data_IF_707961807882
#
_entry.id   IF_707961807882
#
_cell.length_a   1.000
_cell.length_b   1.000
_cell.length_c   1.000
_cell.angle_alpha   90.00
_cell.angle_beta   90.00
_cell.angle_gamma   90.00
#
_symmetry.space_group_name_H-M   'P 1'
#
loop_
_entity.id
_entity.type
_entity.pdbx_description
1 polymer ?
#
# COMPACT_ATOMS: atom_id res chain seq x y z
N UNK A 1 -12.89 -4.82 1.48
CA UNK A 1 -13.90 -3.23 0.62
C UNK A 1 -12.69 -2.76 1.03
N UNK A 2 -12.91 -1.70 2.46
CA UNK A 2 -12.25 -0.80 2.94
C UNK A 2 -11.17 -1.24 2.73
N UNK A 3 -10.32 -1.82 3.45
CA UNK A 3 -9.06 -1.75 3.04
C UNK A 3 -7.86 -1.81 1.75
N UNK A 4 -9.18 -2.24 1.29
CA UNK A 4 -8.64 -2.31 -0.55
C UNK A 4 -8.88 -0.88 -1.03
N UNK A 5 -9.76 -0.23 -0.65
CA UNK A 5 -9.47 1.32 -1.47
C UNK A 5 -8.49 1.71 -0.70
N UNK A 6 -8.00 1.76 0.65
CA UNK A 6 -6.57 2.33 1.29
C UNK A 6 -5.70 1.77 0.64
N UNK A 7 -5.16 0.78 0.20
CA UNK A 7 -4.78 -0.06 -0.56
C UNK A 7 -4.36 0.15 -2.54
N UNK A 8 -5.51 0.28 -3.19
CA UNK A 8 -5.69 0.66 -4.26
C UNK A 8 -5.68 1.92 -4.40
N UNK A 9 -5.82 3.22 -3.97
CA UNK A 9 -5.15 4.50 -3.70
C UNK A 9 -3.67 4.46 -3.28
N UNK A 10 -3.11 3.99 -1.93
CA UNK A 10 -1.93 4.16 -2.21
C UNK A 10 -0.86 3.49 -3.22
N UNK A 11 -1.57 2.33 -3.73
CA UNK A 11 -0.81 1.73 -4.52
C UNK A 11 -0.69 2.12 -6.15
N UNK A 12 -2.18 3.07 -6.90
CA UNK A 12 -2.44 4.18 -7.67
C UNK A 12 -1.31 5.24 -7.55
N UNK A 13 -1.64 6.00 -6.40
CA UNK A 13 -0.65 7.46 -6.09
C UNK A 13 1.41 6.74 -6.59
N UNK A 14 1.23 5.60 -6.17
CA UNK A 14 3.13 5.26 -5.36
C UNK A 14 2.88 5.46 -7.48
N UNK A 15 2.17 4.77 -8.40
CA UNK A 15 2.19 4.48 -9.65
C UNK A 15 2.71 6.10 -10.36
N UNK A 16 1.66 6.89 -9.96
CA UNK A 16 1.33 8.17 -10.36
C UNK A 16 2.47 9.32 -10.68
N UNK A 17 2.63 8.63 -9.59
CA UNK A 17 3.87 10.17 -8.08
C UNK A 17 5.52 9.47 -8.75
N UNK A 18 5.22 8.90 -9.53
CA UNK A 18 6.90 7.91 -9.95
C UNK A 18 7.45 9.11 -10.55
N UNK A 19 9.11 9.75 -10.05
CA UNK A 19 10.04 9.81 -10.73
C UNK A 19 11.35 9.04 -11.29
N UNK A 20 11.66 10.00 -11.83
CA UNK A 20 12.99 8.97 -12.66
C UNK A 20 13.66 8.77 -11.42
N UNK A 21 14.49 7.66 -11.26
CA UNK A 21 15.77 7.25 -9.73
C UNK A 21 16.58 6.60 -10.76
N UNK A 22 17.89 6.47 -10.53
CA UNK A 22 18.83 5.75 -11.05
C UNK A 22 18.49 4.17 -10.25
N UNK A 23 18.57 2.67 -11.27
CA UNK A 23 18.27 1.51 -11.27
C UNK A 23 16.78 1.07 -10.76
N UNK A 24 15.65 2.24 -11.31
CA UNK A 24 14.69 2.10 -10.87
C UNK A 24 14.12 2.03 -12.68
N UNK A 25 13.16 1.21 -13.11
CA UNK A 25 12.13 1.18 -14.29
C UNK A 25 10.94 1.75 -13.60
N UNK A 26 10.57 2.75 -14.44
CA UNK A 26 9.09 2.95 -14.33
C UNK A 26 7.78 2.27 -15.33
N UNK A 27 6.77 1.80 -14.08
CA UNK A 27 5.84 1.04 -14.55
C UNK A 27 4.52 1.89 -14.92
N UNK A 28 3.55 1.27 -15.48
CA UNK A 28 2.32 1.73 -15.61
C UNK A 28 0.90 0.35 -15.38
N UNK A 29 -0.29 0.84 -15.05
CA UNK A 29 -1.38 -0.03 -14.61
C UNK A 29 -1.59 -0.89 -14.98
N UNK A 30 -1.17 -0.99 -16.55
CA UNK A 30 -1.44 -2.22 -17.66
C UNK A 30 0.09 -3.01 -17.31
N UNK A 31 0.82 -2.98 -16.73
CA UNK A 31 1.99 -3.76 -16.27
C UNK A 31 1.60 -4.71 -15.21
N UNK A 32 0.58 -4.27 -14.71
CA UNK A 32 -0.13 -5.18 -13.47
C UNK A 32 -1.82 -5.67 -13.77
N UNK A 33 -2.06 -5.95 -15.42
CA UNK A 33 -3.18 -6.09 -15.79
C UNK A 33 -3.06 -7.77 -15.93
N UNK A 34 -4.48 -8.77 -15.49
CA UNK A 34 -5.65 -8.08 -15.13
C UNK A 34 -5.85 -7.82 -13.75
N UNK A 35 -5.45 -8.06 -13.15
CA UNK A 35 -5.58 -7.98 -11.41
C UNK A 35 -4.04 -7.83 -10.91
N UNK A 36 -3.47 -6.86 -10.29
CA UNK A 36 -4.25 -5.67 -9.90
C UNK A 36 -5.01 -4.53 -10.73
N UNK A 37 -3.77 -4.82 -11.93
CA UNK A 37 -4.10 -2.98 -13.03
C UNK A 37 -5.13 -2.98 -13.14
N UNK A 38 -6.17 -3.66 -13.20
CA UNK A 38 -7.60 -2.77 -13.37
C UNK A 38 -7.98 -1.99 -12.52
N UNK A 39 -7.43 -1.98 -11.37
CA UNK A 39 -7.66 -1.21 -10.20
C UNK A 39 -6.42 -0.47 -10.01
N UNK A 40 -6.26 0.01 -10.76
CA UNK A 40 -4.69 1.31 -10.71
C UNK A 40 -4.94 2.06 -11.36
N UNK A 41 -6.09 2.18 -12.13
CA UNK A 41 -6.40 2.99 -13.54
C UNK A 41 -6.80 4.54 -12.77
N UNK A 42 -7.01 5.29 -13.75
CA UNK A 42 -8.07 6.48 -13.49
C UNK A 42 -8.93 6.17 -13.18
N UNK A 43 -10.08 4.91 -13.31
CA UNK A 43 -11.67 4.62 -13.19
C UNK A 43 -11.64 4.37 -11.64
N UNK A 44 -10.37 3.67 -10.49
CA UNK A 44 -10.64 3.33 -9.84
C UNK A 44 -11.60 4.47 -8.61
N UNK A 45 -12.05 5.57 -8.64
CA UNK A 45 -13.00 6.05 -7.58
C UNK A 45 -14.21 5.78 -8.24
N UNK A 46 -14.61 5.44 -9.52
CA UNK A 46 -15.71 5.56 -9.76
C UNK A 46 -16.13 4.01 -9.86
N UNK A 47 -15.18 3.40 -10.09
CA UNK A 47 -15.38 1.98 -9.25
C UNK A 47 -15.69 1.37 -7.99
N UNK A 48 -14.72 2.40 -7.20
CA UNK A 48 -15.36 1.92 -5.70
C UNK A 48 -16.71 3.37 -5.32
N UNK A 49 -16.90 4.14 -6.38
CA UNK A 49 -18.12 4.62 -6.08
C UNK A 49 -19.61 3.89 -6.13
N UNK A 50 -19.74 3.26 -7.99
CA UNK A 50 -20.49 2.10 -8.05
C UNK A 50 -20.46 0.91 -7.36
N UNK A 51 -19.54 0.31 -6.62
CA UNK A 51 -19.59 -0.78 -5.35
C UNK A 51 -20.49 -0.40 -4.47
N UNK A 52 -19.93 0.49 -3.89
CA UNK A 52 -20.52 0.90 -2.67
C UNK A 52 -22.03 1.59 -3.00
N UNK A 53 -22.33 1.96 -3.69
CA UNK A 53 -23.75 2.10 -3.61
C UNK A 53 -24.38 0.63 -4.29
N UNK A 54 -24.38 0.39 -4.88
CA UNK A 54 -24.93 -1.06 -4.88
C UNK A 54 -24.86 -1.84 -3.34
N UNK A 55 -23.42 -2.00 -2.74
CA UNK A 55 -23.71 -2.71 -1.21
C UNK A 55 -24.35 -2.03 -0.46
N UNK A 56 -24.66 -0.50 -0.51
CA UNK A 56 -25.81 -0.01 0.45
C UNK A 56 -27.35 -0.32 -0.20
N UNK A 57 -27.26 -0.18 -1.79
CA UNK A 57 -28.80 -1.13 -1.91
C UNK A 57 -29.36 -2.42 -1.40
N UNK A 58 -28.14 -3.34 -1.17
CA UNK A 58 -27.80 -4.48 -0.74
C UNK A 58 -28.37 -4.77 0.80
N UNK A 59 -27.52 -3.32 1.39
CA UNK A 59 -27.71 -3.75 2.80
C UNK A 59 -29.02 -3.03 3.43
N UNK A 60 -29.81 -2.01 2.52
CA UNK A 60 -31.08 -1.45 2.91
C UNK A 60 -32.58 -3.13 2.24
N UNK A 61 -31.95 -3.34 1.35
CA UNK A 61 -32.82 -4.61 0.84
C UNK A 61 -33.04 -5.46 2.31
N UNK A 62 -31.81 -5.96 2.53
CA UNK A 62 -32.05 -6.50 4.14
C UNK A 62 -32.40 -6.12 5.43
N UNK A 63 -33.26 -4.72 5.27
CA UNK A 63 -33.24 -3.85 6.54
C UNK A 63 -31.99 -3.44 7.42
N UNK A 64 -30.67 -3.25 6.69
CA UNK A 64 -29.52 -2.81 7.56
C UNK A 64 -29.23 -1.82 7.00
N UNK A 65 -29.50 -0.54 7.59
CA UNK A 65 -29.37 0.82 7.61
C UNK A 65 -27.67 1.06 8.06
N UNK A 66 -27.12 1.11 8.54
CA UNK A 66 -26.39 1.12 9.37
C UNK A 66 -25.21 0.28 8.43
N UNK A 67 -25.06 -0.66 7.71
CA UNK A 67 -24.35 -1.37 6.75
C UNK A 67 -24.09 -0.47 5.69
N UNK A 68 -25.78 0.44 5.33
CA UNK A 68 -25.93 1.12 3.84
C UNK A 68 -25.02 2.32 4.12
N UNK A 69 -25.15 2.62 5.49
CA UNK A 69 -24.38 3.91 6.22
C UNK A 69 -22.79 3.38 5.83
N UNK A 70 -22.45 2.39 6.22
CA UNK A 70 -21.40 2.30 6.28
C UNK A 70 -20.49 2.03 4.64
N UNK A 71 -21.42 1.24 4.21
CA UNK A 71 -20.94 1.24 2.22
C UNK A 71 -21.03 2.43 1.61
N UNK A 72 -21.91 3.71 1.81
CA UNK A 72 -21.81 5.18 1.03
C UNK A 72 -20.44 5.24 2.03
N UNK A 73 -20.25 5.41 3.21
CA UNK A 73 -18.79 6.34 3.97
C UNK A 73 -17.84 5.99 3.14
N UNK A 74 -17.44 4.76 2.37
CA UNK A 74 -16.53 4.20 1.63
C UNK A 74 -15.98 5.45 0.85
N UNK A 75 -17.19 5.86 -0.11
CA UNK A 75 -16.93 6.91 -1.16
C UNK A 75 -16.65 8.01 -0.92
N UNK A 76 -16.44 8.53 0.52
CA UNK A 76 -15.91 9.82 0.89
C UNK A 76 -14.37 9.26 1.62
N UNK A 77 -14.10 8.20 2.40
CA UNK A 77 -12.84 7.68 2.71
C UNK A 77 -12.11 7.69 1.56
N UNK A 78 -12.47 7.25 0.38
CA UNK A 78 -11.61 7.08 -1.04
C UNK A 78 -11.50 8.39 -1.10
N UNK A 79 -11.77 9.70 -1.11
CA UNK A 79 -11.51 11.43 -1.37
C UNK A 79 -10.67 11.51 -0.20
N UNK A 80 -10.72 11.57 1.30
CA UNK A 80 -10.64 11.92 2.30
C UNK A 80 -9.45 10.96 2.82
N UNK A 81 -9.42 9.94 4.17
CA UNK A 81 -8.70 9.14 4.56
C UNK A 81 -7.61 8.52 3.74
N UNK A 82 -8.64 8.08 2.83
CA UNK A 82 -7.03 6.98 1.84
C UNK A 82 -6.48 7.57 1.33
N UNK A 83 -6.55 9.02 1.09
CA UNK A 83 -5.49 9.72 0.25
C UNK A 83 -4.29 9.91 1.18
N UNK A 84 -3.00 9.19 1.30
CA UNK A 84 -1.85 9.64 1.92
C UNK A 84 -1.38 10.62 1.68
N UNK A 85 -1.06 11.45 2.79
CA UNK A 85 -0.33 12.88 3.79
C UNK A 85 0.77 12.69 2.56
N UNK A 86 1.53 11.83 2.50
CA UNK A 86 3.08 11.84 1.77
C UNK A 86 2.84 11.06 0.61
N UNK A 87 4.17 11.47 -0.54
CA UNK A 87 4.11 10.73 -1.56
C UNK A 87 4.73 9.55 -1.34
N UNK A 88 3.93 8.09 -1.84
CA UNK A 88 3.80 6.88 -1.67
C UNK A 88 4.79 6.45 -2.53
N UNK A 89 5.63 6.89 -3.69
CA UNK A 89 6.82 6.60 -4.24
C UNK A 89 7.89 7.16 -3.37
N UNK A 90 7.78 8.56 -3.50
CA UNK A 90 9.16 8.98 -2.17
C UNK A 90 9.11 8.25 -1.30
N UNK A 91 8.55 7.76 -0.33
CA UNK A 91 8.34 6.44 0.92
C UNK A 91 8.91 5.57 0.64
N UNK A 92 8.80 4.84 -0.63
CA UNK A 92 9.49 4.19 -1.35
C UNK A 92 11.02 4.34 -1.33
N UNK A 93 11.37 5.64 -1.99
CA UNK A 93 13.07 5.51 -2.33
C UNK A 93 13.95 5.58 -0.77
N UNK A 94 12.72 6.48 0.22
CA UNK A 94 13.41 6.70 1.17
C UNK A 94 13.54 5.24 2.17
N UNK A 95 12.60 4.19 2.69
CA UNK A 95 12.85 3.18 2.68
C UNK A 95 13.35 2.38 1.77
N UNK A 96 14.13 2.53 0.11
CA UNK A 96 15.12 1.98 -0.22
C UNK A 96 16.29 2.38 -0.09
N UNK A 97 16.59 3.65 0.75
CA UNK A 97 17.60 4.22 1.06
C UNK A 97 18.22 3.69 2.39
N UNK A 98 16.88 3.83 3.51
CA UNK A 98 17.54 3.55 4.30
C UNK A 98 17.88 1.70 4.54
N UNK A 99 17.44 1.16 4.09
CA UNK A 99 17.97 -0.03 3.64
C UNK A 99 18.98 -0.58 3.32
N UNK A 100 19.75 0.44 1.98
CA UNK A 100 20.90 -0.02 1.48
C UNK A 100 21.90 0.66 2.97
N UNK A 101 21.51 2.02 3.40
CA UNK A 101 22.35 1.74 4.39
C UNK A 101 22.23 1.06 6.11
N UNK A 102 21.28 0.40 5.87
CA UNK A 102 21.26 -0.75 6.87
C UNK A 102 22.22 -1.88 6.86
N UNK A 103 22.08 -2.67 5.33
CA UNK A 103 23.07 -3.17 5.05
C UNK A 103 24.09 -2.86 5.09
N UNK A 104 24.51 -2.19 4.20
CA UNK A 104 26.68 -1.48 4.43
C UNK A 104 26.22 -1.50 5.97
N UNK A 105 25.96 -0.84 7.20
CA UNK A 105 26.22 -0.90 8.19
C UNK A 105 26.32 -2.35 8.91
N UNK A 106 25.79 -3.08 8.92
CA UNK A 106 25.31 -4.54 9.22
C UNK A 106 26.07 -5.40 8.78
N UNK A 107 27.05 -4.98 7.46
CA UNK A 107 28.05 -5.62 6.97
C UNK A 107 29.31 -5.54 7.44
N UNK A 108 29.43 -4.08 8.04
CA UNK A 108 30.43 -3.90 8.74
C UNK A 108 31.14 -5.19 10.13
N UNK A 109 32.27 -5.29 9.62
CA UNK A 109 32.89 -6.62 10.23
C UNK A 109 32.73 -6.67 12.52
N UNK A 110 32.68 -5.44 12.71
CA UNK A 110 32.80 -5.18 13.44
C UNK A 110 31.31 -5.32 14.17
N UNK A 111 30.11 -4.83 13.47
CA UNK A 111 29.10 -5.04 13.62
C UNK A 111 28.32 -6.55 13.36
N UNK A 112 29.30 -6.90 12.11
CA UNK A 112 28.84 -8.52 12.09
C UNK A 112 28.95 -9.31 13.12
N UNK A 113 30.15 -9.61 13.50
CA UNK A 113 30.36 -10.42 14.14
C UNK A 113 29.73 -9.89 15.67
N UNK A 114 29.67 -8.84 16.16
CA UNK A 114 28.59 -8.67 16.92
C UNK A 114 27.19 -9.44 17.05
N UNK A 115 26.53 -9.27 16.15
CA UNK A 115 25.49 -9.95 15.71
C UNK A 115 25.37 -11.34 15.63
N UNK A 116 26.53 -11.90 15.12
CA UNK A 116 26.95 -13.40 14.87
C UNK A 116 26.66 -14.17 16.59
N UNK A 117 27.77 -13.26 17.13
CA UNK A 117 28.08 -13.61 19.04
C UNK A 117 26.47 -13.50 19.39
N UNK A 118 25.63 -12.61 19.24
CA UNK A 118 24.11 -12.92 20.03
C UNK A 118 23.33 -13.41 19.99
N UNK A 119 23.25 -14.19 18.37
CA UNK A 119 22.91 -14.97 17.75
C UNK A 119 23.22 -16.14 18.22
N UNK A 120 24.84 -16.41 18.45
CA UNK A 120 24.73 -17.59 18.81
C UNK A 120 24.98 -18.46 20.27
N UNK A 121 24.78 -16.87 20.65
CA UNK A 121 24.36 -17.19 22.74
C UNK A 121 23.23 -17.52 22.91
N UNK A 122 21.84 -17.27 22.09
CA UNK A 122 20.77 -17.44 21.94
C UNK A 122 20.18 -19.06 21.59
N UNK A 123 20.82 -19.44 21.01
CA UNK A 123 20.72 -21.16 20.48
C UNK A 123 20.80 -21.49 21.79
N UNK A 124 22.69 -21.55 22.06
CA UNK A 124 22.85 -21.92 23.04
C UNK A 124 22.02 -21.86 24.71
N UNK A 125 20.91 -21.10 24.45
CA UNK A 125 20.58 -20.38 25.71
C UNK A 125 18.79 -21.63 25.62
N UNK A 126 19.08 -22.03 24.86
CA UNK A 126 17.33 -23.15 24.18
C UNK A 126 17.30 -24.59 24.86
#
# INVERSE_FOLDING_TARGET
MREDIYRFIYERLKIESQEDVEGMIKVYPEDFDPYPGCFLKNDLNEKIRRSSELLSEEYLARGDVEGSEEALRNIILAQTDAVPDSSPFQDLCILQKLWQEMMEYTYQEKIRSRIENIVQKREESK
#
